data_IF_556561977348
#
_entry.id   IF_556561977348
#
_cell.length_a   1.000
_cell.length_b   1.000
_cell.length_c   1.000
_cell.angle_alpha   90.00
_cell.angle_beta   90.00
_cell.angle_gamma   90.00
#
_symmetry.space_group_name_H-M   'P 1'
#
loop_
_entity.id
_entity.type
_entity.pdbx_description
1 polymer ?
#
# COMPACT_ATOMS: atom_id res chain seq x y z
N UNK A 1 23.95 -6.29 14.29
CA UNK A 1 22.07 -6.52 14.42
C UNK A 1 21.60 -8.04 13.22
N UNK A 2 21.06 -9.08 13.59
CA UNK A 2 20.73 -9.82 13.09
C UNK A 2 19.14 -9.18 11.84
N UNK A 3 19.16 -9.74 11.05
CA UNK A 3 18.09 -9.18 9.76
C UNK A 3 16.80 -10.38 9.91
N UNK A 4 16.17 -10.12 9.64
CA UNK A 4 15.26 -10.88 9.49
C UNK A 4 15.10 -12.11 8.51
N UNK A 5 15.77 -11.88 7.53
CA UNK A 5 15.83 -13.06 6.50
C UNK A 5 16.80 -14.23 6.86
N UNK A 6 18.09 -13.56 7.86
CA UNK A 6 18.80 -14.45 8.77
C UNK A 6 18.20 -15.25 9.84
N UNK A 7 17.52 -14.57 10.32
CA UNK A 7 16.61 -15.46 11.28
C UNK A 7 15.20 -16.21 10.85
N UNK A 8 15.22 -16.18 9.74
CA UNK A 8 14.22 -17.35 9.09
C UNK A 8 13.03 -16.46 8.62
N UNK A 9 12.96 -15.70 9.16
CA UNK A 9 11.20 -14.48 8.58
C UNK A 9 11.52 -14.15 6.93
N UNK A 10 10.49 -14.07 6.47
CA UNK A 10 9.93 -13.01 5.40
C UNK A 10 8.72 -12.62 5.07
N UNK A 11 8.97 -11.87 4.61
CA UNK A 11 7.14 -11.26 4.13
C UNK A 11 6.32 -11.79 3.59
N UNK A 12 5.54 -12.12 3.67
CA UNK A 12 4.32 -12.67 2.99
C UNK A 12 3.62 -12.37 1.94
N UNK A 13 3.09 -13.36 0.67
CA UNK A 13 2.59 -12.42 0.14
C UNK A 13 0.73 -12.13 0.70
N UNK A 14 0.45 -10.84 -0.05
CA UNK A 14 -1.03 -10.59 0.57
C UNK A 14 -2.29 -11.03 0.54
N UNK A 15 -2.06 -12.02 -0.19
CA UNK A 15 -3.17 -12.97 -0.77
C UNK A 15 -2.76 -14.55 0.42
N UNK A 16 -2.17 -13.95 1.96
CA UNK A 16 -1.42 -15.21 2.43
C UNK A 16 -3.04 -14.98 3.77
N UNK A 17 -3.34 -16.22 4.88
CA UNK A 17 -3.94 -15.91 5.66
C UNK A 17 -3.40 -14.63 6.60
N UNK A 18 -4.75 -13.82 6.78
CA UNK A 18 -4.63 -13.03 7.67
C UNK A 18 -5.53 -12.98 9.04
N UNK A 19 -4.46 -12.47 9.73
CA UNK A 19 -5.25 -12.83 11.42
C UNK A 19 -6.27 -11.04 11.73
N UNK A 20 -5.58 -10.30 11.22
CA UNK A 20 -6.79 -9.22 10.37
C UNK A 20 -5.66 -7.86 9.81
N UNK A 21 -6.71 -7.35 9.47
CA UNK A 21 -6.64 -5.93 8.93
C UNK A 21 -6.25 -4.40 10.09
N UNK A 22 -5.17 -3.88 10.22
CA UNK A 22 -4.86 -2.63 10.27
C UNK A 22 -5.00 -1.57 9.46
N UNK A 23 -5.87 -0.19 10.37
CA UNK A 23 -5.95 1.22 9.69
C UNK A 23 -5.50 2.24 11.06
N UNK A 24 -5.75 3.42 9.89
CA UNK A 24 -5.50 4.84 10.80
C UNK A 24 -7.04 5.34 10.51
N UNK A 25 -7.15 6.08 11.68
CA UNK A 25 -8.14 6.84 11.57
C UNK A 25 -8.06 8.86 11.05
N UNK A 26 -8.47 9.19 10.10
CA UNK A 26 -8.16 10.13 9.67
C UNK A 26 -8.15 11.40 11.28
N UNK A 27 -7.26 12.39 11.27
CA UNK A 27 -7.40 13.63 12.07
C UNK A 27 -7.28 14.61 11.30
N UNK A 28 -7.72 15.73 11.75
CA UNK A 28 -7.17 16.93 11.17
C UNK A 28 -5.28 17.37 11.01
N UNK A 29 -5.03 17.42 9.83
CA UNK A 29 -3.34 17.56 9.43
C UNK A 29 -3.87 18.35 8.21
N UNK A 30 -2.70 18.61 7.16
CA UNK A 30 -2.54 19.25 5.72
C UNK A 30 -3.44 18.85 4.69
N UNK A 31 -3.73 17.37 5.18
CA UNK A 31 -4.46 16.45 3.73
C UNK A 31 -5.32 16.45 4.30
N UNK A 32 -6.10 17.05 5.79
CA UNK A 32 -7.61 16.93 5.76
C UNK A 32 -7.93 18.82 6.31
N UNK A 33 -7.47 19.20 6.09
CA UNK A 33 -7.55 21.09 6.76
C UNK A 33 -9.02 21.52 6.68
N UNK A 34 -9.95 20.88 5.56
CA UNK A 34 -11.32 21.61 6.03
C UNK A 34 -12.26 20.38 6.55
N UNK A 35 -12.87 20.67 7.33
CA UNK A 35 -13.94 20.19 8.15
C UNK A 35 -14.82 19.00 7.57
N UNK A 36 -15.05 19.86 6.43
CA UNK A 36 -16.38 19.00 5.55
C UNK A 36 -15.36 18.00 4.52
N UNK A 37 -14.19 17.85 4.25
CA UNK A 37 -13.26 17.28 3.63
C UNK A 37 -12.86 15.90 4.71
N UNK A 38 -12.35 16.33 5.77
CA UNK A 38 -12.38 15.48 6.99
C UNK A 38 -13.58 14.65 7.56
N UNK A 39 -14.73 15.05 7.27
CA UNK A 39 -15.61 14.11 7.53
C UNK A 39 -16.15 13.29 6.20
N UNK A 40 -15.70 14.07 5.25
CA UNK A 40 -16.24 13.03 3.82
C UNK A 40 -14.93 11.61 4.15
N UNK A 41 -13.73 11.71 4.31
CA UNK A 41 -12.45 11.17 4.25
C UNK A 41 -13.01 10.26 5.25
N UNK A 42 -13.30 10.37 7.04
CA UNK A 42 -13.87 9.37 7.87
C UNK A 42 -14.95 8.98 7.37
N UNK A 43 -15.93 9.07 6.77
CA UNK A 43 -16.86 8.34 5.54
C UNK A 43 -16.28 7.38 4.74
N UNK A 44 -15.45 7.71 3.75
CA UNK A 44 -14.49 6.96 3.19
C UNK A 44 -13.95 5.49 3.94
N UNK A 45 -13.09 5.89 4.89
CA UNK A 45 -12.21 4.98 5.43
C UNK A 45 -13.26 4.22 6.08
N UNK A 46 -14.12 4.18 6.76
CA UNK A 46 -15.41 3.52 7.39
C UNK A 46 -16.04 2.22 6.32
N UNK A 47 -16.49 3.23 5.11
CA UNK A 47 -16.72 1.99 4.12
C UNK A 47 -15.73 1.11 3.68
N UNK A 48 -14.61 1.68 3.53
CA UNK A 48 -12.95 0.44 3.48
C UNK A 48 -13.25 -0.53 4.32
N UNK A 49 -13.53 -0.06 5.63
CA UNK A 49 -12.87 -1.12 6.78
C UNK A 49 -14.54 -1.66 7.10
N UNK A 50 -15.69 -1.45 6.82
CA UNK A 50 -17.19 -2.07 6.54
C UNK A 50 -16.89 -3.36 5.44
N UNK A 51 -16.21 -2.85 4.59
CA UNK A 51 -16.08 -4.01 3.38
C UNK A 51 -14.85 -4.75 3.91
N UNK A 52 -13.90 -4.35 4.78
CA UNK A 52 -12.97 -5.59 4.83
C UNK A 52 -13.52 -6.15 6.47
N UNK A 53 -14.38 -5.65 7.06
CA UNK A 53 -14.67 -6.79 7.97
C UNK A 53 -15.63 -7.33 8.29
N UNK A 54 -16.21 -7.82 6.67
CA UNK A 54 -17.16 -8.57 6.18
C UNK A 54 -16.30 -10.13 6.01
N UNK A 55 -15.16 -10.04 5.99
CA UNK A 55 -14.00 -11.07 6.08
C UNK A 55 -13.08 -11.59 6.46
N UNK A 56 -12.65 -10.61 7.58
CA UNK A 56 -11.52 -10.14 8.52
C UNK A 56 -11.67 -9.71 9.80
N UNK A 57 -11.03 -9.69 10.93
CA UNK A 57 -11.15 -8.91 11.66
C UNK A 57 -10.56 -7.17 11.57
N UNK A 58 -11.13 -6.11 11.90
CA UNK A 58 -10.27 -4.75 11.60
C UNK A 58 -9.99 -4.45 12.48
N UNK A 59 -9.01 -3.67 13.03
CA UNK A 59 -8.30 -2.36 14.39
C UNK A 59 -8.12 -1.63 13.90
N UNK A 60 -8.94 -0.13 14.28
CA UNK A 60 -8.37 1.44 13.79
C UNK A 60 -7.39 1.65 14.38
N UNK A 61 -6.49 2.41 14.65
CA UNK A 61 -5.91 3.33 15.38
C UNK A 61 -6.28 4.76 15.26
N UNK A 62 -6.28 5.43 16.60
CA UNK A 62 -7.40 7.14 16.36
C UNK A 62 -6.06 7.69 17.32
N UNK A 63 -6.62 9.22 17.18
CA UNK A 63 -5.66 9.77 17.85
C UNK A 63 -7.06 9.55 18.81
N UNK A 64 -6.05 10.66 20.59
CA UNK A 64 -6.89 10.39 21.74
C UNK A 64 -8.13 11.41 21.61
N UNK A 65 -8.78 10.50 22.38
CA UNK A 65 -10.33 10.82 22.39
C UNK A 65 -11.26 10.70 21.12
N UNK A 66 -10.84 10.03 19.77
CA UNK A 66 -11.25 9.98 18.66
C UNK A 66 -12.27 8.29 18.81
N UNK A 67 -12.12 7.39 19.98
CA UNK A 67 -12.38 6.19 19.42
C UNK A 67 -14.02 5.92 19.54
N UNK A 68 -14.77 7.12 20.17
CA UNK A 68 -15.82 7.20 20.15
C UNK A 68 -17.07 7.55 19.23
N UNK A 69 -16.13 8.90 18.61
CA UNK A 69 -16.78 8.86 17.16
C UNK A 69 -16.47 7.99 16.09
N UNK A 70 -14.78 7.46 15.80
CA UNK A 70 -14.72 6.31 15.03
C UNK A 70 -15.43 5.30 14.96
N UNK A 71 -15.76 4.69 16.59
CA UNK A 71 -17.24 3.65 16.21
C UNK A 71 -18.05 3.82 15.76
N UNK A 72 -18.88 4.80 16.23
CA UNK A 72 -20.03 5.60 15.23
C UNK A 72 -20.20 5.10 13.88
N UNK A 73 -19.44 5.43 12.67
CA UNK A 73 -18.86 5.52 11.44
C UNK A 73 -18.54 3.53 11.44
N UNK A 74 -17.38 3.40 12.34
CA UNK A 74 -16.85 2.11 11.86
C UNK A 74 -18.06 1.02 11.86
N UNK A 75 -19.04 1.23 13.00
CA UNK A 75 -19.64 -0.06 13.40
C UNK A 75 -19.16 -0.23 14.59
N UNK A 76 -19.62 -1.40 15.51
CA UNK A 76 -19.48 -2.09 16.66
C UNK A 76 -18.81 -3.47 16.53
N UNK A 77 -18.30 -3.32 15.29
CA UNK A 77 -18.00 -5.22 14.95
C UNK A 77 -16.04 -4.81 14.87
N UNK A 78 -15.72 -3.14 14.71
CA UNK A 78 -14.45 -2.75 14.58
C UNK A 78 -13.68 -2.52 16.09
N UNK A 79 -12.49 -2.63 15.77
CA UNK A 79 -11.74 -2.93 17.15
C UNK A 79 -11.01 -1.25 16.95
N UNK A 80 -11.45 -0.46 17.89
CA UNK A 80 -10.52 0.94 18.17
C UNK A 80 -9.13 1.01 19.39
N UNK A 81 -8.00 1.45 18.87
CA UNK A 81 -6.88 1.76 19.49
C UNK A 81 -6.39 3.32 19.86
N UNK A 82 -6.40 3.82 20.73
CA UNK A 82 -5.79 5.09 20.45
C UNK A 82 -4.82 5.40 20.61
N UNK A 83 -3.85 6.36 19.79
CA UNK A 83 -2.43 6.94 19.83
C UNK A 83 -2.33 8.31 19.29
N UNK A 84 -0.98 8.90 19.59
CA UNK A 84 -1.09 9.72 18.61
C UNK A 84 -1.08 10.01 16.92
N UNK A 85 -1.41 10.73 15.87
CA UNK A 85 -1.11 10.22 15.05
C UNK A 85 -0.79 11.77 14.42
N UNK A 86 0.42 11.75 13.38
CA UNK A 86 -0.12 12.80 11.97
C UNK A 86 -0.89 12.28 11.25
N UNK A 87 -0.87 11.64 10.61
CA UNK A 87 -1.79 10.86 9.26
C UNK A 87 -2.33 9.65 9.42
N UNK A 88 -3.05 9.15 7.74
CA UNK A 88 -3.99 8.09 8.08
C UNK A 88 -3.44 7.08 7.46
N UNK A 89 -2.50 6.72 6.70
CA UNK A 89 -1.64 5.82 5.88
C UNK A 89 -1.03 4.82 6.11
N UNK A 90 -2.14 3.77 6.79
CA UNK A 90 -1.32 2.56 7.82
C UNK A 90 -0.49 1.97 7.36
N UNK A 91 -0.38 1.60 5.61
CA UNK A 91 0.38 1.04 4.69
C UNK A 91 1.76 1.28 5.33
N UNK A 92 2.02 2.59 4.87
CA UNK A 92 3.30 3.30 5.58
C UNK A 92 3.49 3.60 6.37
N UNK A 93 2.66 3.97 7.54
CA UNK A 93 3.03 4.21 9.17
C UNK A 93 3.65 3.01 9.56
N UNK A 94 2.90 1.90 8.85
CA UNK A 94 2.56 0.57 9.92
C UNK A 94 3.37 0.01 9.69
N UNK A 95 3.73 -1.62 10.74
CA UNK A 95 5.10 -2.30 10.19
C UNK A 95 4.47 -2.91 9.45
N UNK A 96 5.82 -3.43 8.31
CA UNK A 96 5.98 -4.71 7.61
C UNK A 96 5.82 -5.85 8.15
N UNK A 97 4.52 -6.57 8.22
CA UNK A 97 4.70 -8.06 9.11
C UNK A 97 5.79 -9.17 8.28
N UNK A 98 6.14 -9.90 8.70
CA UNK A 98 6.92 -11.03 8.91
C UNK A 98 6.22 -12.42 9.22
N UNK A 99 5.98 -13.07 8.99
CA UNK A 99 6.72 -14.94 9.14
C UNK A 99 7.46 -15.67 8.88
N UNK A 100 7.79 -16.57 9.77
CA UNK A 100 8.67 -17.51 9.85
C UNK A 100 9.23 -17.48 11.19
N UNK A 101 10.92 -17.99 10.92
CA UNK A 101 11.19 -18.48 12.39
C UNK A 101 10.74 -18.98 12.89
N UNK A 102 11.05 -19.67 14.07
CA UNK A 102 10.21 -20.89 14.63
C UNK A 102 8.82 -21.08 14.78
N UNK A 103 8.24 -20.52 13.63
CA UNK A 103 6.60 -20.37 13.50
C UNK A 103 5.98 -18.91 14.58
N UNK A 104 7.26 -17.95 14.49
CA UNK A 104 6.89 -16.20 15.00
C UNK A 104 6.03 -15.65 13.63
N UNK A 105 5.36 -14.56 14.19
CA UNK A 105 5.52 -12.95 13.98
C UNK A 105 6.55 -12.07 14.05
N UNK A 106 6.78 -11.39 13.23
CA UNK A 106 7.81 -10.59 13.13
C UNK A 106 7.53 -9.22 12.44
N UNK A 107 7.94 -7.84 12.68
CA UNK A 107 8.06 -6.72 12.09
C UNK A 107 9.09 -6.40 11.42
N UNK A 108 8.81 -5.38 10.22
CA UNK A 108 9.82 -4.09 10.37
C UNK A 108 9.37 -2.88 10.13
N UNK A 109 9.89 -2.36 10.60
CA UNK A 109 9.76 -0.81 11.12
C UNK A 109 10.84 0.15 10.25
N UNK A 110 10.50 0.32 9.33
CA UNK A 110 11.11 1.61 8.36
C UNK A 110 10.74 3.28 9.01
N UNK A 111 12.86 3.56 8.71
CA UNK A 111 12.70 4.70 8.90
C UNK A 111 11.75 5.58 7.89
N UNK A 112 10.46 6.06 8.32
CA UNK A 112 9.62 7.32 7.97
C UNK A 112 9.88 8.53 7.77
N UNK A 113 9.81 9.28 7.10
CA UNK A 113 9.91 10.36 7.22
C UNK A 113 9.34 11.43 5.98
N UNK A 114 7.69 10.74 6.09
CA UNK A 114 6.73 11.84 5.55
C UNK A 114 7.21 11.67 4.54
N UNK A 115 7.19 10.69 3.14
CA UNK A 115 6.83 10.16 1.56
C UNK A 115 8.30 11.09 1.01
N UNK A 116 9.28 10.94 1.34
CA UNK A 116 10.46 12.11 1.21
C UNK A 116 10.61 13.41 1.57
N UNK A 117 10.29 13.47 2.72
CA UNK A 117 10.33 15.10 4.09
C UNK A 117 9.45 16.48 3.13
N UNK A 118 8.83 15.49 2.48
CA UNK A 118 7.83 16.48 1.58
C UNK A 118 7.05 17.99 2.59
N UNK A 119 7.21 19.38 2.41
CA UNK A 119 6.93 20.22 3.18
C UNK A 119 5.62 20.08 4.38
N UNK A 120 4.28 19.31 3.43
CA UNK A 120 2.93 19.51 4.20
C UNK A 120 2.99 18.08 5.15
N UNK A 121 3.69 17.59 4.98
CA UNK A 121 4.29 15.84 5.89
C UNK A 121 4.06 16.22 7.18
N UNK A 122 3.62 15.65 8.25
CA UNK A 122 4.37 15.79 9.45
C UNK A 122 3.76 14.07 9.78
N UNK A 123 5.31 13.96 10.86
CA UNK A 123 5.61 12.59 10.91
C UNK A 123 6.25 11.65 12.24
N UNK A 124 6.12 13.10 13.68
CA UNK A 124 6.89 12.85 14.72
C UNK A 124 6.33 11.17 15.29
N UNK A 125 4.90 11.74 15.33
CA UNK A 125 4.34 10.26 15.77
C UNK A 125 3.82 9.33 14.96
N UNK A 126 3.65 9.10 13.58
CA UNK A 126 3.62 8.32 12.36
C UNK A 126 4.63 7.36 12.30
N UNK A 127 6.04 8.04 13.09
CA UNK A 127 7.45 7.24 12.56
C UNK A 127 7.38 6.10 14.20
N UNK A 128 6.60 6.36 15.05
CA UNK A 128 6.73 5.31 15.85
C UNK A 128 4.91 4.40 15.99
N UNK A 129 4.43 4.60 14.40
CA UNK A 129 3.29 3.89 15.01
C UNK A 129 3.29 2.37 14.54
N UNK A 130 4.55 1.74 13.33
CA UNK A 130 5.19 0.62 12.84
C UNK A 130 5.61 -0.10 14.26
N UNK A 131 6.53 0.39 15.20
CA UNK A 131 6.61 -0.35 16.41
C UNK A 131 5.44 -0.30 17.45
N UNK A 132 4.80 0.26 17.34
CA UNK A 132 3.66 0.43 18.21
C UNK A 132 2.26 -0.90 18.05
N UNK A 133 2.35 -1.06 16.48
CA UNK A 133 1.43 -1.84 16.28
C UNK A 133 2.11 -2.85 15.99
N UNK A 134 3.16 -3.51 16.10
CA UNK A 134 3.89 -4.79 15.83
C UNK A 134 4.03 -5.29 17.43
N UNK A 135 3.74 -4.34 18.80
CA UNK A 135 3.66 -4.83 20.22
C UNK A 135 2.15 -4.78 19.97
N UNK A 136 0.97 -4.43 19.58
CA UNK A 136 -0.11 -4.87 19.42
C UNK A 136 -1.02 -5.90 19.32
N UNK A 137 -0.01 -6.15 18.09
CA UNK A 137 0.37 -7.51 16.98
C UNK A 137 0.56 -8.83 17.73
N UNK A 138 1.76 -8.50 18.75
CA UNK A 138 1.91 -9.44 19.49
C UNK A 138 3.24 -10.49 18.64
N UNK A 139 3.67 -8.99 18.21
CA UNK A 139 5.24 -9.65 17.18
C UNK A 139 6.84 -9.95 18.49
N UNK A 140 7.00 -10.76 17.68
CA UNK A 140 8.17 -11.28 18.69
C UNK A 140 9.48 -11.10 18.97
N UNK A 141 9.32 -9.83 17.55
CA UNK A 141 10.58 -9.62 17.10
C UNK A 141 10.34 -8.13 16.28
N UNK A 142 11.22 -6.40 16.87
CA UNK A 142 10.68 -5.51 15.21
C UNK A 142 12.02 -5.42 15.27
N UNK A 143 12.07 -5.66 13.90
CA UNK A 143 13.47 -5.04 13.37
C UNK A 143 13.27 -3.88 12.94
N UNK A 144 14.33 -2.77 13.09
CA UNK A 144 14.47 -1.47 12.65
C UNK A 144 15.25 -1.51 11.57
N UNK A 145 14.70 -0.59 10.35
CA UNK A 145 15.18 -0.96 8.99
C UNK A 145 16.26 1.26 9.03
N UNK A 146 17.41 1.23 8.78
CA UNK A 146 17.96 2.62 8.72
C UNK A 146 17.32 3.44 6.92
N UNK A 147 16.95 2.30 6.28
CA UNK A 147 16.19 2.63 5.12
C UNK A 147 15.30 3.28 5.08
N UNK A 148 14.96 4.55 4.60
CA UNK A 148 13.57 5.19 4.23
C UNK A 148 13.07 4.49 3.38
N UNK A 149 11.81 4.01 4.08
CA UNK A 149 11.23 2.90 3.12
C UNK A 149 9.09 3.07 3.54
N UNK A 150 9.02 2.83 2.83
CA UNK A 150 6.92 2.84 3.03
C UNK A 150 6.39 1.63 2.62
N UNK A 151 5.70 0.97 3.21
CA UNK A 151 5.06 -0.63 3.11
C UNK A 151 4.26 -0.45 1.41
N UNK A 152 3.86 0.83 0.87
CA UNK A 152 3.17 1.22 -0.53
C UNK A 152 4.30 0.91 -2.02
N UNK A 153 5.45 1.42 -1.05
CA UNK A 153 6.67 1.37 -1.88
C UNK A 153 7.16 -0.27 -2.28
N UNK A 154 6.53 -1.46 -1.72
CA UNK A 154 6.93 -3.14 -1.99
C UNK A 154 6.07 -3.42 -2.22
N UNK A 155 6.45 -4.43 -2.89
CA UNK A 155 5.27 -5.58 -3.53
C UNK A 155 5.48 -7.12 -3.53
N UNK A 156 5.48 -7.85 -2.73
CA UNK A 156 6.23 -9.19 -3.10
C UNK A 156 5.37 -10.43 -3.26
N UNK A 157 5.71 -11.60 -4.04
CA UNK A 157 5.14 -12.24 -4.16
C UNK A 157 5.00 -13.97 -3.82
N UNK A 158 5.69 -13.48 -2.09
CA UNK A 158 5.74 -14.44 -1.12
C UNK A 158 7.50 -15.41 -1.71
N UNK A 159 7.15 -15.88 -2.41
CA UNK A 159 8.22 -16.78 -3.22
C UNK A 159 9.34 -16.00 -3.64
N UNK A 160 9.81 -14.75 -2.75
CA UNK A 160 11.47 -14.07 -2.90
C UNK A 160 11.45 -12.62 -3.58
N UNK A 161 10.74 -12.54 -4.87
CA UNK A 161 10.33 -11.24 -5.72
C UNK A 161 9.65 -10.25 -4.96
N UNK A 162 10.58 -9.03 -5.08
CA UNK A 162 9.84 -7.94 -4.55
C UNK A 162 9.52 -7.03 -5.62
N UNK A 163 8.91 -5.91 -6.07
CA UNK A 163 8.62 -4.69 -7.25
C UNK A 163 8.98 -3.68 -6.16
N UNK A 164 9.63 -2.84 -6.53
CA UNK A 164 10.19 -1.90 -6.34
C UNK A 164 10.11 -0.63 -7.47
N UNK A 165 10.11 0.70 -6.98
CA UNK A 165 10.04 2.16 -7.99
C UNK A 165 11.89 2.44 -8.03
N UNK A 166 12.12 3.09 -9.03
CA UNK A 166 13.31 3.83 -8.70
C UNK A 166 13.19 5.22 -7.92
N UNK A 167 12.36 5.75 -8.28
CA UNK A 167 11.63 7.17 -7.83
C UNK A 167 11.54 7.29 -6.15
N UNK A 168 11.10 6.31 -5.56
CA UNK A 168 11.00 5.99 -4.39
C UNK A 168 12.41 5.95 -3.86
N UNK A 169 12.92 4.68 -4.38
CA UNK A 169 13.83 3.85 -3.39
C UNK A 169 15.30 4.83 -3.19
N UNK A 170 15.42 5.01 -4.44
CA UNK A 170 16.95 6.13 -4.87
C UNK A 170 16.17 8.03 -4.87
N UNK A 171 15.38 7.66 -4.41
CA UNK A 171 14.65 9.60 -4.50
C UNK A 171 15.73 9.96 -3.27
N UNK A 172 16.51 11.12 -3.81
CA UNK A 172 17.22 12.03 -3.10
C UNK A 172 16.69 12.50 -1.65
N UNK A 173 15.69 12.70 -1.61
CA UNK A 173 14.92 13.03 -0.30
C UNK A 173 14.11 11.86 0.56
N UNK A 174 15.10 10.29 0.32
CA UNK A 174 14.59 9.40 0.53
C UNK A 174 16.23 8.40 1.69
N UNK A 175 16.81 8.42 0.09
CA UNK A 175 18.11 7.49 0.23
C UNK A 175 19.05 7.99 -0.19
N UNK A 176 19.71 9.80 -0.24
CA UNK A 176 20.76 9.99 -0.82
C UNK A 176 21.75 9.79 -1.06
N UNK A 177 21.91 8.79 0.05
CA UNK A 177 23.60 8.23 0.48
C UNK A 177 23.49 6.35 0.05
N UNK A 178 22.44 6.15 -0.11
CA UNK A 178 22.30 4.84 -0.32
C UNK A 178 21.97 4.52 -2.44
N UNK A 179 23.50 3.17 -2.56
CA UNK A 179 23.12 2.87 -4.30
C UNK A 179 22.31 1.71 -3.66
N UNK A 180 21.72 1.67 -5.34
CA UNK A 180 21.05 0.65 -5.69
C UNK A 180 21.30 -0.89 -4.70
N UNK A 181 22.45 -1.20 -5.18
CA UNK A 181 22.84 -2.51 -4.53
C UNK A 181 23.11 -2.30 -2.89
N UNK A 182 23.14 -1.64 -2.35
CA UNK A 182 22.91 -1.25 -0.78
C UNK A 182 21.21 -1.52 -0.53
N UNK A 183 20.62 -0.38 -1.53
CA UNK A 183 19.07 -0.81 -0.95
C UNK A 183 18.16 -2.53 -1.06
N UNK A 184 18.90 -2.38 -2.58
CA UNK A 184 18.42 -3.85 -2.80
C UNK A 184 18.84 -5.02 -1.63
N UNK A 185 19.93 -5.09 -1.21
CA UNK A 185 20.95 -5.65 -0.27
C UNK A 185 20.12 -5.27 1.32
N UNK A 186 19.68 -4.45 1.08
CA UNK A 186 18.75 -4.19 2.52
C UNK A 186 17.12 -4.60 2.77
N UNK A 187 16.47 -4.13 1.24
CA UNK A 187 15.04 -4.65 1.44
C UNK A 187 14.88 -6.23 1.39
N UNK A 188 16.31 -6.88 0.44
CA UNK A 188 16.35 -8.87 0.62
C UNK A 188 16.88 -8.68 2.19
N UNK A 189 17.45 -8.23 2.56
CA UNK A 189 17.81 -8.66 4.18
C UNK A 189 16.23 -8.53 5.13
N UNK A 190 15.65 -7.63 4.95
CA UNK A 190 14.70 -7.50 5.86
C UNK A 190 13.40 -7.74 5.34
N UNK A 191 12.73 -8.49 3.98
CA UNK A 191 11.74 -8.57 3.94
C UNK A 191 11.69 -10.65 3.31
N UNK A 192 13.11 -10.79 3.54
CA UNK A 192 14.02 -12.32 3.57
C UNK A 192 13.45 -12.50 1.51
N UNK A 193 13.55 -11.80 0.56
CA UNK A 193 13.36 -11.83 -0.87
C UNK A 193 14.81 -11.70 -1.11
N UNK A 194 15.06 -12.04 -2.61
CA UNK A 194 16.40 -12.59 -3.51
C UNK A 194 15.91 -11.89 -4.70
N UNK A 195 15.13 -11.30 -5.52
CA UNK A 195 14.85 -10.87 -6.45
C UNK A 195 14.10 -9.29 -6.55
N UNK A 196 15.20 -8.39 -6.93
CA UNK A 196 13.79 -6.99 -7.02
C UNK A 196 13.45 -6.83 -8.49
N UNK A 197 12.54 -6.19 -8.92
CA UNK A 197 12.28 -5.72 -9.93
C UNK A 197 11.97 -4.60 -9.93
N UNK A 198 12.57 -3.64 -10.31
CA UNK A 198 13.02 -2.31 -10.59
C UNK A 198 11.87 -1.87 -12.36
N UNK A 199 11.13 -0.86 -10.95
CA UNK A 199 10.53 0.04 -12.27
C UNK A 199 10.62 1.53 -12.08
N UNK A 200 11.03 2.21 -13.23
CA UNK A 200 11.46 3.73 -13.10
C UNK A 200 10.41 4.56 -12.42
N UNK A 201 9.32 4.73 -11.96
CA UNK A 201 8.57 5.47 -11.77
C UNK A 201 7.38 4.95 -11.38
N UNK A 202 6.38 6.04 -10.81
CA UNK A 202 4.87 6.30 -10.62
C UNK A 202 4.07 6.84 -11.73
N UNK A 203 2.94 6.89 -11.37
CA UNK A 203 1.91 7.46 -12.53
C UNK A 203 2.09 9.04 -11.87
N UNK A 204 1.82 9.94 -13.16
CA UNK A 204 2.35 11.41 -13.63
C UNK A 204 1.95 12.15 -12.12
N UNK A 205 0.37 12.04 -11.88
CA UNK A 205 -0.59 12.48 -10.67
C UNK A 205 0.32 12.47 -9.44
N UNK A 206 0.80 11.73 -9.19
CA UNK A 206 1.87 10.85 -7.85
C UNK A 206 2.84 12.39 -7.21
N UNK A 207 2.98 12.96 -8.36
CA UNK A 207 4.21 13.73 -8.46
C UNK A 207 3.59 15.31 -8.10
N UNK A 208 4.50 16.21 -7.50
CA UNK A 208 4.29 17.83 -7.78
C UNK A 208 4.65 18.33 -9.05
N UNK A 209 3.76 19.03 -9.10
CA UNK A 209 2.56 19.70 -8.43
C UNK A 209 1.21 19.19 -8.30
N UNK A 210 0.96 18.16 -8.70
CA UNK A 210 -0.37 17.33 -8.90
C UNK A 210 -1.07 17.16 -7.14
N UNK A 211 -0.69 17.77 -6.57
CA UNK A 211 -1.24 17.16 -5.02
C UNK A 211 -0.32 16.51 -3.93
N UNK A 212 -1.15 16.09 -2.96
CA UNK A 212 0.09 14.75 -1.99
C UNK A 212 -0.13 13.95 -3.06
N UNK A 213 1.36 13.43 -2.45
CA UNK A 213 1.83 12.39 -3.79
C UNK A 213 2.76 11.40 -2.85
N UNK A 214 3.09 10.49 -2.93
CA UNK A 214 4.17 9.30 -2.51
C UNK A 214 5.28 9.55 -3.18
N UNK A 215 5.74 10.11 -4.44
CA UNK A 215 6.51 9.86 -5.45
C UNK A 215 6.68 8.77 -6.16
N UNK A 216 5.92 8.19 -6.25
CA UNK A 216 6.17 7.01 -6.85
C UNK A 216 5.69 5.84 -6.79
N UNK A 217 5.27 5.86 -5.77
CA UNK A 217 5.08 4.16 -4.75
C UNK A 217 4.35 2.87 -6.07
N UNK A 218 4.48 1.74 -5.57
CA UNK A 218 4.63 0.58 -6.85
C UNK A 218 3.37 -0.11 -6.57
N UNK A 219 2.49 0.28 -5.15
CA UNK A 219 1.07 -0.10 -5.24
C UNK A 219 0.23 0.52 -6.09
N UNK A 220 0.35 1.62 -7.12
CA UNK A 220 -0.73 2.42 -7.82
C UNK A 220 -0.44 1.38 -9.19
N UNK A 221 0.78 1.63 -9.53
CA UNK A 221 1.18 0.98 -10.88
C UNK A 221 1.15 -0.47 -11.13
N UNK A 222 1.75 -1.94 -10.34
CA UNK A 222 1.69 -2.78 -10.12
C UNK A 222 1.64 -3.96 -8.96
N UNK A 223 1.02 -4.69 -9.10
CA UNK A 223 0.67 -5.17 -7.79
C UNK A 223 0.81 -7.40 -8.07
N UNK A 224 1.25 -7.58 -6.90
CA UNK A 224 1.40 -9.48 -7.40
C UNK A 224 0.10 -10.23 -7.28
N UNK A 225 -0.90 -10.41 -7.82
CA UNK A 225 -2.06 -11.41 -8.18
C UNK A 225 -1.84 -13.04 -7.48
N UNK A 226 -0.75 -13.70 -7.65
CA UNK A 226 0.11 -15.11 -7.73
C UNK A 226 1.37 -14.83 -7.80
N UNK A 227 1.64 -15.74 -7.31
CA UNK A 227 3.25 -16.28 -8.07
C UNK A 227 3.33 -15.80 -9.52
N UNK A 228 4.30 -15.76 -9.97
CA UNK A 228 4.56 -14.80 -11.42
C UNK A 228 3.29 -14.48 -12.51
N UNK A 229 2.22 -14.32 -11.60
CA UNK A 229 1.47 -12.96 -12.45
C UNK A 229 1.51 -11.96 -11.38
N UNK A 230 1.14 -10.35 -12.54
CA UNK A 230 1.23 -9.29 -11.71
C UNK A 230 0.38 -8.77 -12.53
N UNK A 231 -0.47 -7.95 -11.99
CA UNK A 231 -1.60 -6.58 -12.42
C UNK A 231 -0.73 -5.37 -12.78
N UNK A 232 -1.30 -4.71 -13.87
CA UNK A 232 -0.42 -3.59 -14.19
C UNK A 232 -1.02 -2.26 -14.91
N UNK A 233 -1.09 -1.32 -14.10
CA UNK A 233 -1.99 -0.39 -14.75
C UNK A 233 -1.40 0.13 -15.59
N UNK A 234 -2.62 0.44 -16.52
CA UNK A 234 -1.97 0.89 -18.33
C UNK A 234 -3.39 2.40 -18.68
N UNK A 235 -2.60 3.61 -18.68
CA UNK A 235 -3.18 4.55 -19.62
C UNK A 235 -3.40 4.50 -20.99
N UNK A 236 -4.95 3.99 -21.39
CA UNK A 236 -5.21 3.57 -22.73
C UNK A 236 -5.07 4.86 -24.15
N UNK A 237 -5.10 6.09 -23.40
CA UNK A 237 -5.00 7.79 -23.80
C UNK A 237 -3.64 7.68 -24.37
N UNK A 238 -3.45 8.20 -25.67
CA UNK A 238 -1.92 8.59 -25.62
C UNK A 238 -1.91 9.89 -26.00
N UNK A 239 -2.99 10.63 -25.46
CA UNK A 239 -2.48 11.77 -25.20
C UNK A 239 -2.36 12.42 -23.62
N UNK A 240 -1.82 11.02 -22.87
CA UNK A 240 -2.21 11.26 -21.29
C UNK A 240 -0.51 11.03 -21.23
N UNK A 241 0.06 11.74 -20.63
CA UNK A 241 1.49 11.64 -19.96
C UNK A 241 1.80 10.60 -19.39
N UNK A 242 0.87 9.59 -19.00
CA UNK A 242 0.60 8.24 -18.06
C UNK A 242 0.89 7.17 -19.22
N UNK A 243 0.48 7.21 -20.62
CA UNK A 243 0.28 6.52 -21.78
C UNK A 243 2.10 5.67 -22.15
N UNK A 244 3.19 6.85 -22.07
CA UNK A 244 4.40 6.10 -22.36
C UNK A 244 4.63 5.20 -20.90
N UNK A 245 4.95 5.86 -19.74
CA UNK A 245 5.00 5.27 -18.60
C UNK A 245 4.55 4.03 -18.13
N UNK A 246 3.24 3.79 -18.21
CA UNK A 246 2.60 2.68 -18.22
C UNK A 246 2.85 1.48 -18.96
N UNK A 247 3.26 1.77 -20.36
CA UNK A 247 3.78 0.83 -21.57
C UNK A 247 5.18 0.73 -21.05
N UNK A 248 6.21 1.33 -20.85
CA UNK A 248 7.30 0.98 -20.07
C UNK A 248 7.45 0.10 -19.08
N UNK A 249 6.51 0.10 -18.30
CA UNK A 249 6.49 -0.62 -16.59
C UNK A 249 5.98 -2.22 -17.20
N UNK A 250 4.76 -2.29 -18.37
CA UNK A 250 3.91 -3.37 -18.76
C UNK A 250 5.22 -3.81 -19.51
N UNK A 251 5.86 -3.37 -20.58
CA UNK A 251 6.84 -3.73 -21.09
C UNK A 251 8.77 -4.50 -20.00
N UNK A 252 8.80 -3.66 -19.05
CA UNK A 252 9.70 -4.35 -18.18
C UNK A 252 9.16 -5.71 -17.57
N UNK A 253 8.40 -5.46 -17.21
CA UNK A 253 7.28 -6.53 -16.29
C UNK A 253 7.10 -7.74 -16.95
N UNK A 254 7.48 -7.66 -18.78
CA UNK A 254 7.06 -8.55 -19.56
C UNK A 254 8.16 -9.18 -19.55
N UNK A 255 9.37 -9.03 -19.33
CA UNK A 255 10.80 -9.12 -19.80
C UNK A 255 11.60 -9.57 -19.01
N UNK A 256 11.14 -9.38 -17.51
CA UNK A 256 11.48 -9.88 -16.34
C UNK A 256 10.98 -11.56 -15.83
N UNK A 257 11.53 -11.94 -14.91
CA UNK A 257 11.29 -12.94 -14.56
C UNK A 257 11.28 -12.94 -12.64
N UNK A 258 10.32 -13.68 -12.05
CA UNK A 258 10.69 -13.67 -10.56
C UNK A 258 11.97 -14.20 -9.98
N UNK A 259 11.56 -14.50 -8.61
CA UNK A 259 13.27 -15.49 -8.07
C UNK A 259 13.17 -16.33 -8.20
N UNK A 260 11.95 -17.15 -9.16
CA UNK A 260 12.24 -18.69 -9.18
C UNK A 260 12.43 -19.09 -10.77
N UNK A 261 13.06 -17.77 -11.91
CA UNK A 261 13.42 -17.99 -13.32
C UNK A 261 11.87 -17.77 -13.82
N UNK A 262 10.68 -18.07 -13.66
CA UNK A 262 9.51 -17.90 -14.05
C UNK A 262 8.96 -16.77 -14.53
N UNK A 263 9.22 -16.44 -16.01
CA UNK A 263 8.59 -15.08 -16.70
C UNK A 263 7.49 -14.85 -16.04
N UNK A 264 7.17 -13.82 -16.27
CA UNK A 264 5.63 -12.67 -15.71
C UNK A 264 4.72 -12.76 -16.65
N UNK A 265 3.39 -13.19 -16.18
CA UNK A 265 1.87 -13.03 -17.00
C UNK A 265 1.74 -11.77 -16.26
N UNK A 266 1.43 -10.36 -17.24
CA UNK A 266 1.35 -9.50 -16.77
C UNK A 266 -0.29 -9.08 -17.25
N UNK A 267 -0.89 -8.99 -16.44
CA UNK A 267 -2.72 -9.04 -16.64
C UNK A 267 -2.71 -6.99 -16.51
N UNK A 268 -3.10 -6.43 -17.35
CA UNK A 268 -3.06 -5.08 -17.73
C UNK A 268 -4.50 -4.19 -17.19
N UNK A 269 -4.70 -3.79 -16.46
CA UNK A 269 -6.11 -3.06 -15.76
C UNK A 269 -5.96 -1.69 -16.39
N UNK A 270 -6.81 -1.44 -17.21
CA UNK A 270 -7.22 -0.13 -17.68
C UNK A 270 -7.57 1.05 -16.75
N UNK A 271 -6.83 2.42 -16.67
CA UNK A 271 -7.06 3.23 -16.14
C UNK A 271 -8.59 3.58 -15.85
N UNK A 272 -9.05 4.22 -14.97
CA UNK A 272 -10.34 5.12 -15.09
C UNK A 272 -10.39 5.90 -15.76
N UNK A 273 -11.62 6.56 -16.64
CA UNK A 273 -12.43 7.32 -17.91
C UNK A 273 -11.15 8.78 -17.43
N UNK A 274 -11.52 8.98 -16.02
CA UNK A 274 -11.19 9.89 -15.80
C UNK A 274 -9.57 10.85 -15.43
N UNK A 275 -9.89 11.72 -16.29
CA UNK A 275 -7.95 12.18 -16.61
C UNK A 275 -7.32 12.66 -15.88
N UNK A 276 -8.34 13.84 -14.90
CA UNK A 276 -7.83 15.19 -14.57
C UNK A 276 -9.05 15.01 -13.10
N UNK A 277 -8.34 14.92 -12.01
CA UNK A 277 -9.32 15.67 -11.07
C UNK A 277 -8.90 16.86 -10.05
N UNK A 278 -9.37 17.55 -9.73
CA UNK A 278 -9.10 19.22 -8.68
C UNK A 278 -8.43 19.72 -10.09
N UNK A 279 -8.12 19.72 -11.06
CA UNK A 279 -7.11 20.75 -12.19
C UNK A 279 -5.74 19.61 -12.23
N UNK A 280 -5.58 18.99 -11.78
CA UNK A 280 -4.53 18.23 -11.68
C UNK A 280 -4.69 17.06 -12.39
N UNK A 281 -3.53 15.93 -13.30
CA UNK A 281 -3.41 14.62 -13.79
C UNK A 281 -3.93 13.87 -12.62
N UNK A 282 -5.34 12.80 -12.76
CA UNK A 282 -5.76 12.11 -11.50
C UNK A 282 -4.44 10.96 -11.79
N UNK A 283 -4.46 10.40 -10.54
CA UNK A 283 -3.42 8.81 -10.55
C UNK A 283 -4.49 7.58 -9.73
N UNK A 284 -5.67 7.79 -10.21
CA UNK A 284 -6.41 6.32 -9.94
C UNK A 284 -6.45 5.72 -10.77
N UNK A 285 -6.53 4.78 -9.55
CA UNK A 285 -5.70 3.27 -9.99
C UNK A 285 -6.35 1.71 -9.62
N UNK A 286 -6.53 1.07 -10.62
CA UNK A 286 -7.89 -0.20 -9.51
C UNK A 286 -6.49 -0.82 -9.03
N UNK A 287 -5.20 -0.78 -9.03
CA UNK A 287 -3.96 -1.64 -8.64
C UNK A 287 -3.90 -1.41 -7.27
N UNK A 288 -4.40 -0.15 -6.75
CA UNK A 288 -4.31 -0.13 -5.18
C UNK A 288 -5.65 -0.63 -4.47
N UNK A 289 -5.89 -2.16 -5.05
CA UNK A 289 -6.76 -2.90 -4.27
C UNK A 289 -6.23 -3.49 -3.21
N UNK A 290 -7.14 -4.03 -2.16
CA UNK A 290 -6.84 -4.91 -0.93
C UNK A 290 -7.37 -5.87 -0.72
N UNK A 291 -6.20 -7.11 -1.19
CA UNK A 291 -7.06 -8.68 -0.43
C UNK A 291 -6.95 -8.66 0.68
N UNK A 292 -8.33 -9.33 0.95
CA UNK A 292 -8.45 -9.72 2.63
C UNK A 292 -9.01 -11.18 2.41
N UNK A 293 -9.15 -11.69 3.38
CA UNK A 293 -9.29 -13.31 3.84
C UNK A 293 -10.87 -13.45 2.79
N UNK A 294 -11.13 -13.90 1.41
CA UNK A 294 -11.90 -13.85 0.79
C UNK A 294 -12.58 -13.37 0.15
N UNK A 295 -11.63 -12.21 -0.07
CA UNK A 295 -12.34 -10.72 -0.50
C UNK A 295 -10.91 -10.15 -1.33
N UNK A 296 -11.40 -9.42 -2.23
CA UNK A 296 -10.73 -8.12 -2.93
C UNK A 296 -11.48 -6.90 -2.60
N UNK A 297 -11.52 -5.68 -1.90
CA UNK A 297 -11.72 -4.38 -1.99
C UNK A 297 -10.86 -3.52 -2.68
N UNK A 298 -11.78 -3.35 -4.05
CA UNK A 298 -11.30 -2.44 -5.14
C UNK A 298 -12.08 -1.05 -5.74
N UNK A 299 -10.88 -0.37 -5.04
CA UNK A 299 -11.66 1.10 -5.89
C UNK A 299 -12.25 1.00 -6.81
N UNK A 300 -13.55 1.92 -6.53
CA UNK A 300 -14.11 2.28 -7.90
C UNK A 300 -14.44 4.13 -7.78
N UNK A 301 -14.10 4.60 -8.89
CA UNK A 301 -13.83 5.83 -9.46
C UNK A 301 -15.74 6.80 -10.05
N UNK A 302 -16.77 5.76 -9.54
CA UNK A 302 -18.25 6.00 -10.33
C UNK A 302 -17.67 6.51 -12.29
N UNK A 303 -17.24 5.23 -12.66
CA UNK A 303 -16.90 5.21 -13.88
C UNK A 303 -16.99 4.23 -14.60
N UNK A 304 -17.23 4.06 -15.72
CA UNK A 304 -17.70 3.27 -16.97
C UNK A 304 -16.79 1.94 -16.93
N UNK A 305 -15.76 1.95 -15.79
CA UNK A 305 -14.55 1.14 -16.14
C UNK A 305 -14.47 0.32 -15.14
N UNK A 306 -15.09 0.43 -14.17
CA UNK A 306 -15.11 0.12 -12.63
C UNK A 306 -15.93 -1.20 -12.94
N UNK A 307 -17.10 -1.34 -13.45
CA UNK A 307 -17.44 -3.13 -13.71
C UNK A 307 -16.27 -3.97 -14.75
N UNK A 308 -15.67 -3.27 -15.45
CA UNK A 308 -14.34 -3.78 -16.01
C UNK A 308 -13.22 -4.19 -15.56
N UNK A 309 -13.28 -3.65 -14.73
CA UNK A 309 -11.66 -3.85 -13.89
C UNK A 309 -12.58 -4.62 -12.69
N UNK A 310 -13.46 -5.06 -11.67
CA UNK A 310 -13.85 -5.82 -11.15
C UNK A 310 -13.99 -7.14 -12.19
N UNK A 311 -14.62 -7.00 -13.50
CA UNK A 311 -14.74 -8.23 -13.77
C UNK A 311 -13.15 -9.02 -14.26
N UNK A 312 -11.90 -8.37 -14.22
CA UNK A 312 -10.57 -9.34 -14.01
C UNK A 312 -10.36 -9.89 -12.99
N UNK A 313 -10.46 -8.76 -11.95
CA UNK A 313 -10.30 -8.82 -10.59
C UNK A 313 -11.49 -10.39 -10.48
N UNK A 314 -12.68 -10.70 -10.86
CA UNK A 314 -13.64 -11.86 -10.26
C UNK A 314 -12.71 -12.96 -11.13
N UNK A 315 -12.08 -12.72 -12.58
CA UNK A 315 -10.93 -14.04 -13.16
C UNK A 315 -9.69 -14.23 -12.57
N UNK A 316 -9.46 -12.89 -11.82
CA UNK A 316 -7.65 -13.24 -11.37
C UNK A 316 -8.01 -14.21 -10.06
N UNK A 317 -8.92 -13.80 -8.98
CA UNK A 317 -9.60 -14.43 -8.35
C UNK A 317 -11.16 -15.25 -7.62
N UNK A 318 -11.06 -16.09 -8.97
CA UNK A 318 -12.10 -16.74 -9.08
C UNK A 318 -12.54 -17.25 -7.16
N UNK A 319 -11.75 -17.38 -6.05
CA UNK A 319 -12.31 -17.83 -4.42
C UNK A 319 -12.56 -16.66 -3.90
N UNK A 320 -12.38 -15.51 -4.03
CA UNK A 320 -12.63 -14.52 -3.42
C UNK A 320 -13.91 -13.70 -4.10
N UNK A 321 -14.47 -13.00 -3.43
CA UNK A 321 -15.86 -11.65 -3.48
C UNK A 321 -15.02 -10.26 -3.76
N UNK A 322 -15.30 -9.88 -4.80
CA UNK A 322 -15.19 -8.49 -5.21
C UNK A 322 -16.19 -7.72 -4.89
N UNK A 323 -15.72 -6.72 -3.95
CA UNK A 323 -16.81 -5.46 -3.55
C UNK A 323 -15.87 -4.44 -4.07
N UNK A 324 -16.61 -3.52 -4.75
CA UNK A 324 -16.14 -1.86 -5.14
C UNK A 324 -16.75 -1.35 -4.44
N UNK A 325 -15.55 -0.42 -3.49
CA UNK A 325 -15.64 0.62 -2.84
C UNK A 325 -15.27 1.90 -3.13
N UNK A 326 -16.07 2.93 -3.11
CA UNK A 326 -15.53 4.69 -3.69
C UNK A 326 -14.39 4.95 -3.47
N UNK A 327 -13.61 4.91 -3.87
CA UNK A 327 -12.30 5.51 -3.39
C UNK A 327 -12.07 7.32 -3.95
N UNK A 328 -12.62 8.07 -4.09
CA UNK A 328 -12.38 9.23 -4.72
C UNK A 328 -11.85 10.12 -3.85
N UNK A 329 -12.80 10.14 -3.01
CA UNK A 329 -12.13 10.65 -1.74
C UNK A 329 -10.96 10.47 -0.68
N UNK A 330 -10.47 9.41 -0.99
CA UNK A 330 -9.20 8.91 -0.44
C UNK A 330 -7.90 9.22 -1.47
N UNK A 331 -8.28 8.87 -2.73
CA UNK A 331 -7.39 9.59 -3.68
C UNK A 331 -6.84 10.97 -3.86
N UNK A 332 -8.19 11.77 -3.12
CA UNK A 332 -8.08 13.47 -3.27
C UNK A 332 -6.79 13.52 -2.02
N UNK A 333 -6.95 12.54 -0.86
CA UNK A 333 -5.93 12.69 -0.23
C UNK A 333 -4.18 11.88 -0.28
N UNK A 334 -4.45 11.86 -1.52
CA UNK A 334 -3.42 10.84 -2.09
C UNK A 334 -2.70 9.73 -1.88
N UNK A 335 -4.03 9.06 -2.56
CA UNK A 335 -3.65 7.54 -2.15
C UNK A 335 -4.73 6.56 -2.03
N UNK A 336 -4.74 5.54 -2.33
CA UNK A 336 -6.18 4.79 -2.45
C UNK A 336 -6.31 3.69 -1.46
N UNK A 337 -7.24 2.07 -1.63
CA UNK A 337 -7.59 1.37 -0.31
C UNK A 337 -6.64 1.08 0.13
N UNK A 338 -5.57 0.84 -0.43
CA UNK A 338 -4.32 -0.32 -0.16
C UNK A 338 -3.60 1.00 0.77
N UNK A 339 -3.18 2.21 0.36
CA UNK A 339 -2.45 2.79 1.23
C UNK A 339 -3.00 3.06 2.66
N UNK A 340 -4.19 3.11 2.87
CA UNK A 340 -4.86 3.35 4.06
C UNK A 340 -5.24 1.65 5.18
N UNK A 341 -4.89 0.45 4.66
CA UNK A 341 -4.78 -0.61 4.90
C UNK A 341 -3.28 -1.60 5.01
N UNK A 342 -3.38 -2.06 6.01
CA UNK A 342 -2.42 -3.32 6.39
C UNK A 342 -2.54 -4.43 7.06
N UNK A 343 -2.18 -5.83 6.39
CA UNK A 343 -2.53 -6.97 6.98
C UNK A 343 -1.59 -7.50 7.65
N UNK A 344 -1.90 -8.01 8.79
CA UNK A 344 -1.13 -8.75 9.93
C UNK A 344 -1.76 -10.27 9.42
N UNK A 345 -0.57 -11.12 8.76
CA UNK A 345 -0.58 -12.27 8.46
C UNK A 345 -1.19 -13.49 9.44
N UNK A 346 -1.87 -14.34 9.61
CA UNK A 346 -1.97 -15.25 10.40
C UNK A 346 -0.96 -15.90 10.47
N UNK A 347 -0.31 -16.81 11.31
CA UNK A 347 0.91 -17.35 12.21
C UNK A 347 0.19 -19.17 12.21
#
# INVERSE_FOLDING_TARGET
>A
MSTPAADGFRMPAEWAPHERTWMAWPGPNATFEDPADLAASRRAWASVARAVRRFEPVTVVCGPGQSQEARRLLGPDVDTVERDLDDAWMRDIGPTFLTGGAGGLAAVDWTFNGWGAQDWARWEHDAKIAAHVSDLAGSTTTYASKLVNEGGAIHVDGEGTVLLTETVQLGPERNPHWTREEVEAEIHAMLGTRKAIWLPRGLTGDYPPNGFGTLGHVDIVAAFARPGVVVAHVQPDPAHPDHEVTKEIVGLLRSSTDARGRSLEVVEIPAPTVLEADGHWADYSYINHYLCNGGVVLCAFDDPRDELAAGIFRRLFPERTVTLVDARTIFAGGGGIHCITQQQPKI
#
